data_IF_737787542685
#
_entry.id   IF_737787542685
#
_cell.length_a   1.000
_cell.length_b   1.000
_cell.length_c   1.000
_cell.angle_alpha   90.00
_cell.angle_beta   90.00
_cell.angle_gamma   90.00
#
_symmetry.space_group_name_H-M   'P 1'
#
loop_
_entity.id
_entity.type
_entity.pdbx_description
1 polymer ?
#
# COMPACT_ATOMS: atom_id res chain seq x y z
N UNK A 1 -6.35 4.91 -9.45
CA UNK A 1 -5.26 5.90 -8.80
C UNK A 1 -5.24 5.57 -7.44
N UNK A 2 -4.00 5.15 -7.25
CA UNK A 2 -4.54 4.80 -5.27
C UNK A 2 -3.48 6.21 -4.85
N UNK A 3 -3.98 6.26 -3.53
CA UNK A 3 -3.52 7.09 -2.61
C UNK A 3 -3.84 7.31 -1.41
N UNK A 4 -2.43 8.16 -0.45
CA UNK A 4 -3.20 7.89 1.46
C UNK A 4 -2.22 8.41 1.71
N UNK A 5 -1.81 8.35 3.06
CA UNK A 5 -1.08 8.23 4.00
C UNK A 5 -0.07 7.63 4.67
N UNK A 6 0.82 7.45 4.47
CA UNK A 6 2.14 6.33 5.32
C UNK A 6 2.57 6.47 6.30
N UNK A 7 2.02 7.12 6.74
CA UNK A 7 2.19 7.70 8.37
C UNK A 7 2.84 9.02 8.48
N UNK A 8 4.14 9.17 7.87
CA UNK A 8 4.45 10.97 8.06
C UNK A 8 4.17 11.78 6.28
N UNK A 9 4.47 10.92 5.39
CA UNK A 9 4.24 11.40 3.79
C UNK A 9 2.70 11.01 2.94
N UNK A 10 2.66 11.97 2.38
CA UNK A 10 1.08 11.32 1.60
C UNK A 10 1.93 10.62 0.30
N UNK A 11 1.42 10.16 -0.09
CA UNK A 11 1.25 9.04 -1.11
C UNK A 11 0.06 9.03 -2.44
N UNK A 12 0.83 8.95 -3.49
CA UNK A 12 0.04 8.62 -4.81
C UNK A 12 0.35 7.52 -6.18
N UNK A 13 -0.15 6.99 -6.67
CA UNK A 13 0.21 6.53 -8.09
C UNK A 13 -0.99 5.91 -8.34
N UNK A 14 -0.50 5.68 -9.89
CA UNK A 14 -1.20 4.46 -10.77
C UNK A 14 -1.60 3.12 -10.35
N UNK A 15 -2.44 2.50 -10.69
CA UNK A 15 -2.61 0.98 -10.61
C UNK A 15 -3.64 0.46 -11.73
N UNK A 16 -3.54 -0.59 -12.01
CA UNK A 16 -4.36 -1.40 -12.60
C UNK A 16 -5.18 -2.70 -11.95
N UNK A 17 -6.05 -3.24 -12.31
CA UNK A 17 -6.76 -4.40 -12.18
C UNK A 17 -7.39 -5.38 -13.09
N UNK A 18 -6.77 -6.04 -13.61
CA UNK A 18 -7.59 -7.27 -14.53
C UNK A 18 -7.68 -8.34 -13.62
N UNK A 19 -8.97 -8.91 -13.54
CA UNK A 19 -9.90 -9.60 -12.93
C UNK A 19 -9.13 -9.77 -11.52
N UNK A 20 -8.74 -10.61 -10.93
CA UNK A 20 -8.43 -10.63 -9.27
C UNK A 20 -6.74 -10.20 -9.35
N UNK A 21 -6.68 -9.64 -9.98
CA UNK A 21 -4.46 -8.88 -10.42
C UNK A 21 -4.82 -7.38 -10.28
N UNK A 22 -4.00 -7.19 -9.35
CA UNK A 22 -3.82 -5.97 -9.40
C UNK A 22 -1.98 -5.63 -9.71
N UNK A 23 -2.02 -4.65 -10.44
CA UNK A 23 -0.66 -3.68 -10.17
C UNK A 23 -0.24 -2.81 -9.83
N UNK A 24 0.52 -1.90 -9.47
CA UNK A 24 0.72 -0.78 -8.24
C UNK A 24 2.08 -0.34 -8.90
N UNK A 25 1.59 0.84 -9.68
CA UNK A 25 2.86 1.07 -10.35
C UNK A 25 4.28 1.91 -9.97
N UNK A 26 4.68 2.98 -10.18
CA UNK A 26 5.38 4.17 -9.18
C UNK A 26 4.61 4.53 -8.49
N UNK A 27 4.97 4.39 -7.37
CA UNK A 27 4.42 5.33 -6.26
C UNK A 27 5.51 6.60 -6.24
N UNK A 28 4.82 7.98 -6.02
CA UNK A 28 5.22 9.08 -5.21
C UNK A 28 5.00 9.20 -3.80
N UNK A 29 5.82 9.84 -3.27
CA UNK A 29 5.18 10.50 -1.69
C UNK A 29 5.41 11.92 -1.50
N UNK A 30 5.45 12.64 -0.58
CA UNK A 30 5.86 14.16 0.15
C UNK A 30 6.95 13.67 0.24
N UNK A 31 7.77 14.94 0.76
CA UNK A 31 9.27 14.98 1.51
C UNK A 31 9.39 15.35 2.87
N UNK A 32 8.21 15.01 3.54
CA UNK A 32 8.23 15.43 5.28
C UNK A 32 8.61 14.74 6.13
N UNK A 33 9.74 14.88 6.89
CA UNK A 33 10.89 14.06 7.84
C UNK A 33 10.22 14.33 8.85
N UNK A 34 9.56 12.89 9.54
CA UNK A 34 9.15 12.84 10.91
C UNK A 34 10.10 12.06 11.62
N UNK A 35 9.98 12.30 13.23
CA UNK A 35 10.68 11.86 14.35
C UNK A 35 9.93 10.84 15.02
N UNK A 36 8.52 11.34 15.07
CA UNK A 36 7.51 10.50 15.88
C UNK A 36 6.53 9.95 15.29
N UNK A 37 6.18 8.84 15.26
CA UNK A 37 6.57 7.83 16.38
C UNK A 37 7.81 7.58 15.79
N UNK A 38 8.75 6.45 16.38
CA UNK A 38 10.09 6.21 16.45
C UNK A 38 9.92 5.10 15.23
N UNK A 39 10.88 4.98 14.06
CA UNK A 39 10.72 4.06 12.40
C UNK A 39 9.58 4.53 11.84
N UNK A 40 8.75 5.71 11.81
CA UNK A 40 7.87 5.99 11.05
C UNK A 40 7.85 6.34 9.39
N UNK A 41 9.24 6.62 9.54
CA UNK A 41 9.82 6.79 7.88
C UNK A 41 10.70 5.50 7.53
N UNK A 42 10.74 4.37 8.05
CA UNK A 42 11.00 3.03 7.97
C UNK A 42 9.93 2.55 7.66
N UNK A 43 8.43 2.25 8.52
CA UNK A 43 7.33 2.15 8.38
C UNK A 43 7.02 2.20 6.73
N UNK A 44 6.94 3.95 6.60
CA UNK A 44 6.51 4.32 5.44
C UNK A 44 7.19 3.52 4.17
N UNK A 45 8.81 3.62 4.26
CA UNK A 45 9.34 2.90 3.20
C UNK A 45 8.73 1.13 2.72
N UNK A 46 8.78 0.67 3.93
CA UNK A 46 8.26 -0.68 4.21
C UNK A 46 6.93 -0.72 3.34
N UNK A 47 5.63 0.06 3.59
CA UNK A 47 4.26 0.26 3.14
C UNK A 47 4.45 0.55 1.53
N UNK A 48 5.16 1.37 1.30
CA UNK A 48 5.35 1.58 0.04
C UNK A 48 5.93 0.86 -1.20
N UNK A 49 7.07 -0.13 -0.33
CA UNK A 49 7.10 -1.43 -1.28
C UNK A 49 6.06 -2.22 -1.39
N UNK A 50 5.54 -2.41 -0.33
CA UNK A 50 4.56 -3.83 -0.06
C UNK A 50 3.57 -3.25 -1.61
N UNK A 51 3.04 -1.79 -1.10
CA UNK A 51 1.97 -1.62 -2.34
C UNK A 51 2.82 -2.17 -3.85
N UNK A 52 3.72 -1.75 -3.74
CA UNK A 52 4.40 -2.05 -5.27
C UNK A 52 4.64 -3.32 -5.74
N UNK A 53 4.75 -4.47 -4.59
CA UNK A 53 5.20 -5.54 -4.77
C UNK A 53 3.69 -6.36 -4.82
N UNK A 54 2.25 -6.26 -4.30
CA UNK A 54 1.15 -6.41 -4.47
C UNK A 54 0.65 -7.03 -6.07
N UNK A 55 0.52 -7.95 -5.88
CA UNK A 55 0.25 -8.79 -7.35
C UNK A 55 -1.75 -9.17 -7.73
N UNK A 56 -2.00 -9.14 -5.95
CA UNK A 56 -3.44 -9.57 -6.49
C UNK A 56 -4.01 -8.64 -5.13
N UNK A 57 -5.61 -8.41 -5.20
CA UNK A 57 -6.45 -8.30 -4.06
C UNK A 57 -7.68 -9.22 -4.15
N UNK A 58 -7.92 -8.84 -2.66
CA UNK A 58 -9.30 -9.90 -2.40
C UNK A 58 -10.15 -8.57 -1.76
N UNK A 59 -11.63 -8.52 -1.80
CA UNK A 59 -12.55 -7.48 -0.73
C UNK A 59 -13.39 -8.23 -0.63
N UNK A 60 -13.41 -8.66 0.78
CA UNK A 60 -14.45 -9.61 1.88
C UNK A 60 -15.02 -8.31 2.94
N UNK A 61 -16.25 -8.41 2.48
CA UNK A 61 -17.55 -7.25 2.75
C UNK A 61 -16.23 -5.71 3.44
N UNK A 62 -15.80 -5.35 4.34
CA UNK A 62 -14.91 -4.25 4.93
C UNK A 62 -13.34 -4.14 5.42
N UNK A 63 -13.14 -5.22 4.30
CA UNK A 63 -11.58 -5.62 4.36
C UNK A 63 -10.90 -5.84 3.16
N UNK A 64 -9.98 -5.37 2.82
CA UNK A 64 -9.13 -5.47 1.05
C UNK A 64 -8.15 -6.39 1.75
N UNK A 65 -7.44 -7.08 1.37
CA UNK A 65 -6.08 -8.03 1.46
C UNK A 65 -5.41 -7.77 0.08
N UNK A 66 -4.24 -7.21 0.24
CA UNK A 66 -3.51 -7.54 -1.24
C UNK A 66 -2.19 -8.14 -0.59
N UNK A 67 -1.89 -9.43 -1.82
CA UNK A 67 -1.03 -9.93 -1.61
C UNK A 67 -0.27 -10.43 -2.94
N UNK A 68 1.38 -11.12 -2.42
CA UNK A 68 1.96 -11.75 -3.33
C UNK A 68 1.49 -13.20 -4.00
N UNK A 69 0.74 -12.91 -5.02
CA UNK A 69 0.21 -13.94 -5.76
C UNK A 69 -0.95 -14.46 -4.13
N UNK A 70 -0.69 -16.11 -4.62
CA UNK A 70 -1.86 -16.98 -3.56
C UNK A 70 -1.43 -17.23 -2.20
N UNK A 71 0.02 -17.17 -2.06
CA UNK A 71 0.82 -17.36 -0.69
C UNK A 71 0.88 -16.31 0.24
N UNK A 72 1.19 -15.22 -0.19
CA UNK A 72 1.33 -14.61 1.48
C UNK A 72 0.64 -12.66 1.01
N UNK A 73 -0.35 -12.91 2.24
CA UNK A 73 -1.05 -11.25 2.82
C UNK A 73 0.16 -10.59 2.77
N UNK A 74 0.38 -9.54 2.00
CA UNK A 74 1.26 -8.28 2.18
C UNK A 74 0.72 -7.15 3.57
N UNK A 75 -0.80 -7.13 2.33
CA UNK A 75 -1.61 -5.54 3.22
C UNK A 75 -2.55 -6.11 3.51
N UNK A 76 -3.41 -5.69 4.83
CA UNK A 76 -4.83 -5.62 4.81
C UNK A 76 -5.41 -4.13 5.76
N UNK A 77 -6.29 -3.84 4.86
CA UNK A 77 -6.88 -2.66 5.49
C UNK A 77 -8.40 -2.60 5.74
N UNK A 78 -9.23 -2.31 6.84
CA UNK A 78 -10.41 -2.14 6.47
C UNK A 78 -11.11 -0.64 6.18
N UNK A 79 -12.36 -0.62 5.62
CA UNK A 79 -13.57 0.43 5.41
C UNK A 79 -13.64 1.00 6.81
N UNK A 80 -12.93 2.16 7.20
CA UNK A 80 -13.71 3.03 8.35
C UNK A 80 -14.52 4.17 7.96
#
# INVERSE_FOLDING_TARGET
>A
RVSGNAGCNDYFGSYRIEGGLISIGSVASTEKYCLWPEGVMEREGVYLGLLQESTRFNVDRDELTLSYYDEKQLLVFRRE
#
